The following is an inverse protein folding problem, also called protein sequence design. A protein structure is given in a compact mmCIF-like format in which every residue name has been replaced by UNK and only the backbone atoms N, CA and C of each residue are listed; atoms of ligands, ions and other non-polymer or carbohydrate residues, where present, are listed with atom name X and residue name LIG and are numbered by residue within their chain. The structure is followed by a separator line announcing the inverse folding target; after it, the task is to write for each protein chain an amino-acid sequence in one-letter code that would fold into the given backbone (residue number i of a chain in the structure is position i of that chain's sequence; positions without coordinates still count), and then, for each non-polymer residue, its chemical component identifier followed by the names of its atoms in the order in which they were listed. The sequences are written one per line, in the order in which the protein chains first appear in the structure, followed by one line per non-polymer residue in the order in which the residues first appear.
data_IF_055642491676
#
_entry.id   IF_055642491676
#
_cell.length_a   1.000
_cell.length_b   1.000
_cell.length_c   1.000
_cell.angle_alpha   90.00
_cell.angle_beta   90.00
_cell.angle_gamma   90.00
#
_symmetry.space_group_name_H-M   'P 1'
#
loop_
_entity.id
_entity.type
_entity.pdbx_description
1 polymer ?
#
# COMPACT_ATOMS: atom_id res chain seq x y z
N UNK A 1 -59.68 -49.01 5.08
CA UNK A 1 -58.47 -48.55 5.94
C UNK A 1 -57.46 -47.61 5.41
N UNK A 2 -57.39 -46.73 6.82
CA UNK A 2 -56.76 -45.59 6.58
C UNK A 2 -55.34 -45.64 7.03
N UNK A 3 -54.77 -44.31 5.95
CA UNK A 3 -54.12 -43.54 6.23
C UNK A 3 -52.55 -43.51 6.02
N UNK A 4 -51.61 -43.09 6.19
CA UNK A 4 -51.46 -41.54 5.79
C UNK A 4 -50.36 -41.12 4.53
N UNK A 5 -50.79 -39.89 3.92
CA UNK A 5 -49.82 -38.99 3.77
C UNK A 5 -48.57 -38.94 3.70
N UNK A 6 -47.90 -39.07 2.76
CA UNK A 6 -45.85 -38.45 3.10
C UNK A 6 -45.92 -37.24 2.09
N UNK A 7 -46.17 -36.20 2.55
CA UNK A 7 -45.68 -34.54 1.77
C UNK A 7 -44.46 -34.33 1.90
N UNK A 8 -43.98 -34.65 0.85
CA UNK A 8 -42.34 -34.19 0.57
C UNK A 8 -42.08 -32.66 0.55
N UNK A 9 -42.41 -31.88 2.23
CA UNK A 9 -41.54 -30.46 1.75
C UNK A 9 -40.49 -30.30 1.83
N UNK A 10 -39.91 -30.21 -0.22
CA UNK A 10 -38.84 -29.66 -0.26
C UNK A 10 -38.24 -28.61 0.39
N UNK A 11 -37.85 -28.23 1.46
CA UNK A 11 -37.48 -27.17 2.11
C UNK A 11 -36.31 -26.48 1.43
N UNK A 12 -36.24 -25.40 0.43
CA UNK A 12 -35.33 -24.73 0.09
C UNK A 12 -34.82 -23.69 0.74
N UNK A 13 -33.68 -24.24 1.66
CA UNK A 13 -32.91 -23.57 2.28
C UNK A 13 -32.15 -22.25 1.54
N UNK A 14 -32.76 -21.26 1.37
CA UNK A 14 -32.06 -20.37 0.56
C UNK A 14 -31.06 -19.83 1.61
N UNK A 15 -29.54 -20.55 1.76
CA UNK A 15 -28.73 -20.37 2.47
C UNK A 15 -28.25 -18.31 1.84
N UNK A 16 -28.76 -17.53 2.31
CA UNK A 16 -28.09 -16.21 2.32
C UNK A 16 -26.53 -16.35 2.59
N UNK A 17 -26.04 -16.15 1.73
CA UNK A 17 -24.37 -15.52 0.80
C UNK A 17 -24.33 -14.26 1.74
N UNK A 18 -24.18 -14.27 2.94
CA UNK A 18 -23.84 -13.23 3.88
C UNK A 18 -22.59 -12.49 2.91
N UNK A 19 -22.83 -11.76 2.06
CA UNK A 19 -21.40 -11.17 1.63
C UNK A 19 -20.94 -9.93 3.05
N UNK A 20 -19.93 -10.70 3.38
CA UNK A 20 -19.30 -9.85 4.42
C UNK A 20 -18.90 -8.75 3.93
N UNK A 21 -19.38 -7.87 4.96
CA UNK A 21 -19.05 -6.31 4.31
C UNK A 21 -17.07 -6.48 4.46
N UNK A 22 -17.33 -6.38 3.40
CA UNK A 22 -15.11 -6.22 3.39
C UNK A 22 -14.94 -5.11 4.30
N UNK A 23 -15.03 -4.91 5.57
CA UNK A 23 -14.66 -3.95 6.11
C UNK A 23 -12.79 -3.20 5.76
N UNK A 24 -12.94 -3.02 4.27
CA UNK A 24 -11.76 -2.39 4.46
C UNK A 24 -11.29 -1.16 5.46
N UNK A 25 -10.28 -1.28 6.13
CA UNK A 25 -9.33 -0.50 7.26
C UNK A 25 -9.65 1.13 6.58
N UNK A 26 -10.23 1.61 7.06
CA UNK A 26 -10.15 3.10 6.54
C UNK A 26 -9.44 3.51 7.30
N UNK A 27 -7.81 4.06 6.70
CA UNK A 27 -6.90 4.24 7.43
C UNK A 27 -6.97 6.13 7.16
N UNK A 28 -7.75 6.70 6.31
CA UNK A 28 -7.85 8.07 6.49
C UNK A 28 -8.78 8.54 7.68
N UNK A 29 -7.94 9.90 7.66
CA UNK A 29 -6.88 10.34 7.21
C UNK A 29 -5.71 9.51 8.29
N UNK A 30 -4.74 9.50 7.04
CA UNK A 30 -3.41 8.83 8.00
C UNK A 30 -3.04 9.78 9.13
N UNK A 31 -2.53 9.65 10.18
CA UNK A 31 -2.47 10.68 11.35
C UNK A 31 -1.00 10.09 12.16
N UNK A 32 0.01 10.94 12.82
CA UNK A 32 0.43 10.00 13.44
C UNK A 32 0.37 9.37 14.70
N UNK A 33 0.51 8.11 14.82
CA UNK A 33 -0.13 7.04 16.43
C UNK A 33 0.06 7.99 17.38
N UNK A 34 1.26 8.60 17.40
CA UNK A 34 1.88 9.57 19.08
C UNK A 34 2.29 10.60 18.18
N UNK A 35 1.90 11.94 18.89
CA UNK A 35 2.58 12.98 18.76
C UNK A 35 3.94 12.76 19.26
N UNK A 36 4.85 12.83 18.73
CA UNK A 36 6.19 12.84 19.55
C UNK A 36 7.11 14.29 20.17
N UNK A 37 7.33 14.04 21.47
CA UNK A 37 7.61 15.38 22.44
C UNK A 37 8.71 15.53 21.75
N UNK A 38 8.87 17.31 21.14
CA UNK A 38 10.17 17.19 20.91
C UNK A 38 10.38 18.46 21.72
N UNK A 39 12.03 18.42 21.26
CA UNK A 39 12.91 19.50 21.66
C UNK A 39 12.78 20.71 21.75
N UNK A 40 13.08 21.37 22.27
CA UNK A 40 12.90 22.83 21.96
C UNK A 40 14.33 23.68 21.22
N UNK A 41 14.45 24.31 20.32
CA UNK A 41 15.74 24.93 19.51
C UNK A 41 16.77 25.64 20.37
N UNK A 42 16.47 25.92 21.87
CA UNK A 42 17.38 26.63 22.15
C UNK A 42 17.49 25.59 23.53
N UNK A 43 17.38 24.67 23.18
CA UNK A 43 18.09 23.37 24.98
C UNK A 43 19.26 23.46 24.85
N UNK A 44 19.96 23.10 25.92
CA UNK A 44 21.32 22.96 26.60
C UNK A 44 21.81 21.92 26.17
N UNK A 45 20.29 20.92 26.08
CA UNK A 45 20.86 19.29 26.64
C UNK A 45 20.70 18.53 24.33
N UNK A 46 21.39 17.67 24.02
CA UNK A 46 21.17 16.96 23.33
C UNK A 46 19.46 16.22 23.04
N UNK A 47 18.71 17.17 21.91
CA UNK A 47 17.52 16.76 21.88
C UNK A 47 16.93 16.28 21.06
N UNK A 48 16.02 14.84 20.53
CA UNK A 48 16.07 14.56 19.30
C UNK A 48 14.99 16.18 18.61
N UNK A 49 15.37 16.68 18.12
CA UNK A 49 14.40 17.92 16.89
C UNK A 49 13.69 17.02 16.02
N UNK A 50 13.01 17.11 16.24
CA UNK A 50 12.11 16.44 14.80
C UNK A 50 11.08 17.62 15.15
N UNK A 51 11.33 18.60 14.05
CA UNK A 51 10.19 19.75 13.74
C UNK A 51 8.90 19.35 13.04
N UNK A 52 8.91 17.78 12.75
CA UNK A 52 7.75 17.27 12.11
C UNK A 52 7.89 17.21 10.64
N UNK A 53 7.25 16.39 9.97
CA UNK A 53 7.46 16.90 8.35
C UNK A 53 6.31 17.67 8.12
N UNK A 54 5.93 18.70 7.41
CA UNK A 54 5.06 19.40 6.83
C UNK A 54 4.91 18.64 5.57
N UNK A 55 4.08 18.08 5.86
CA UNK A 55 3.03 17.41 4.93
C UNK A 55 2.76 17.97 3.68
N UNK A 56 1.93 19.32 3.81
CA UNK A 56 1.78 20.47 2.86
C UNK A 56 2.97 20.68 1.69
N UNK A 57 4.04 20.21 2.20
CA UNK A 57 5.61 20.73 1.40
C UNK A 57 6.00 19.79 0.52
N UNK A 58 5.74 18.59 0.44
CA UNK A 58 6.06 17.12 0.16
C UNK A 58 5.26 17.57 -0.94
N UNK A 59 5.85 17.43 -2.26
CA UNK A 59 5.41 17.32 -3.64
C UNK A 59 5.40 15.83 -4.29
N UNK A 60 6.42 14.97 -4.01
CA UNK A 60 6.49 14.05 -4.36
C UNK A 60 7.11 13.18 -3.37
N UNK A 61 6.45 12.07 -3.66
CA UNK A 61 6.90 10.35 -2.70
C UNK A 61 7.68 9.50 -3.54
N UNK A 62 8.66 9.17 -3.16
CA UNK A 62 9.26 7.95 -4.14
C UNK A 62 9.37 6.49 -3.05
N UNK A 63 8.46 5.21 -3.65
CA UNK A 63 8.62 4.59 -2.76
C UNK A 63 9.40 3.39 -3.40
N UNK A 64 9.75 2.61 -2.37
CA UNK A 64 10.76 1.60 -2.47
C UNK A 64 10.06 0.40 -1.57
N UNK A 65 10.03 -0.83 -1.94
CA UNK A 65 9.58 -1.80 -1.09
C UNK A 65 8.72 -3.25 -1.57
N UNK A 66 8.11 -3.67 -0.87
CA UNK A 66 7.27 -4.95 -0.90
C UNK A 66 5.78 -4.51 -1.98
N UNK A 67 4.94 -5.61 -1.82
CA UNK A 67 3.55 -5.71 -2.32
C UNK A 67 2.75 -4.75 -1.23
N UNK A 68 3.07 -4.56 0.04
CA UNK A 68 2.26 -3.45 0.60
C UNK A 68 2.37 -2.13 -0.10
N UNK A 69 3.41 -1.70 -0.94
CA UNK A 69 3.59 -0.87 -1.33
C UNK A 69 3.26 -0.43 -2.94
N UNK A 70 3.72 -1.94 -3.27
CA UNK A 70 3.68 -2.08 -4.92
C UNK A 70 2.42 -1.88 -5.86
N UNK A 71 2.18 -1.01 -6.50
CA UNK A 71 0.96 -0.42 -7.70
C UNK A 71 1.01 -0.79 -8.73
N UNK A 72 1.89 -1.75 -9.10
CA UNK A 72 1.83 -2.24 -10.61
C UNK A 72 3.16 -1.92 -11.46
N UNK A 73 3.55 -0.68 -10.84
CA UNK A 73 5.07 -0.01 -11.53
C UNK A 73 6.19 -0.53 -10.73
N UNK A 74 7.07 -0.24 -11.64
CA UNK A 74 8.59 -0.61 -10.98
C UNK A 74 9.39 0.42 -11.30
N UNK A 75 8.95 1.70 -11.87
CA UNK A 75 10.21 3.08 -12.38
C UNK A 75 9.83 3.97 -11.79
N UNK A 76 9.11 3.98 -11.37
CA UNK A 76 8.07 5.18 -10.79
C UNK A 76 7.31 6.27 -12.04
N UNK A 77 6.92 5.76 -13.07
CA UNK A 77 5.88 5.71 -13.60
C UNK A 77 4.42 5.71 -13.57
N UNK A 78 3.27 6.31 -13.62
CA UNK A 78 1.93 6.58 -13.47
C UNK A 78 1.64 4.81 -13.39
N UNK A 79 0.79 4.85 -12.19
CA UNK A 79 0.41 2.98 -11.95
C UNK A 79 -1.06 3.27 -13.00
N UNK A 80 -1.17 1.99 -13.39
CA UNK A 80 -2.64 1.78 -13.98
C UNK A 80 -3.53 1.91 -12.81
N UNK A 81 -5.04 1.92 -13.43
CA UNK A 81 -5.83 2.12 -12.68
C UNK A 81 -6.48 0.95 -11.62
N UNK A 82 -6.59 1.38 -10.87
CA UNK A 82 -7.01 0.09 -9.48
C UNK A 82 -8.49 0.16 -9.93
N UNK A 83 -8.89 -0.76 -10.75
CA UNK A 83 -10.19 -1.37 -11.05
C UNK A 83 -9.97 -2.94 -11.09
N UNK A 84 -11.32 -3.21 -10.95
CA UNK A 84 -11.73 -4.82 -10.90
C UNK A 84 -10.74 -5.71 -12.55
N UNK A 85 -10.27 -6.58 -12.65
CA UNK A 85 -10.01 -7.74 -13.62
C UNK A 85 -10.73 -8.77 -13.10
N UNK A 86 -11.37 -9.19 -14.38
CA UNK A 86 -12.37 -10.75 -13.96
C UNK A 86 -11.29 -11.10 -14.14
N UNK A 87 -10.54 -11.60 -14.77
CA UNK A 87 -8.90 -12.15 -15.01
C UNK A 87 -7.52 -12.38 -14.02
N UNK A 88 -7.44 -11.34 -12.96
CA UNK A 88 -6.54 -11.23 -12.61
C UNK A 88 -7.66 -10.79 -11.04
N UNK A 89 -6.57 -11.07 -9.92
CA UNK A 89 -7.63 -10.76 -8.41
C UNK A 89 -7.02 -9.51 -7.88
N UNK A 90 -5.90 -9.17 -8.57
CA UNK A 90 -5.38 -7.66 -8.31
C UNK A 90 -5.77 -6.52 -9.11
N UNK A 91 -6.14 -5.47 -8.05
CA UNK A 91 -6.78 -4.13 -9.15
C UNK A 91 -5.54 -3.49 -9.18
N UNK A 92 -5.24 -3.38 -10.46
CA UNK A 92 -4.35 -2.67 -11.29
C UNK A 92 -3.27 -3.19 -10.90
N UNK A 93 -2.65 -4.42 -10.51
CA UNK A 93 -1.72 -5.33 -10.89
C UNK A 93 -1.09 -4.90 -8.58
N UNK A 94 -1.98 -3.97 -7.79
CA UNK A 94 -1.47 -4.01 -6.48
C UNK A 94 -1.84 -5.55 -5.84
N UNK A 95 -1.32 -5.54 -4.87
CA UNK A 95 -1.68 -7.24 -3.70
C UNK A 95 -3.10 -6.74 -3.14
N UNK A 96 -3.85 -5.86 -3.66
CA UNK A 96 -5.31 -5.36 -2.61
C UNK A 96 -6.41 -5.55 -4.19
N UNK A 97 -7.66 -5.11 -3.61
CA UNK A 97 -9.19 -4.47 -4.22
C UNK A 97 -8.70 -3.24 -4.44
N UNK A 98 -7.65 -2.21 -4.44
CA UNK A 98 -7.63 -0.86 -4.56
C UNK A 98 -6.70 -0.28 -4.41
N UNK A 99 -6.38 0.74 -4.07
CA UNK A 99 -5.49 1.22 -3.77
C UNK A 99 -4.49 1.02 -2.61
N UNK A 100 -3.36 0.88 -2.84
CA UNK A 100 -2.25 0.82 -1.60
C UNK A 100 -2.01 2.07 -0.79
N UNK A 101 -1.55 1.93 0.46
CA UNK A 101 -1.23 2.90 1.38
C UNK A 101 -0.47 3.93 1.22
N UNK A 102 0.72 3.99 -0.05
CA UNK A 102 1.49 5.04 -0.13
C UNK A 102 0.43 6.09 -1.32
N UNK A 103 -0.27 5.38 -1.89
CA UNK A 103 -1.28 6.06 -3.22
C UNK A 103 -2.65 6.86 -2.45
N UNK A 104 -2.91 6.40 -0.90
CA UNK A 104 -3.98 6.79 -0.60
C UNK A 104 -3.33 8.05 0.10
N UNK A 105 -1.92 7.94 0.97
CA UNK A 105 -1.54 9.42 1.38
C UNK A 105 -0.91 10.06 0.20
N UNK A 106 -0.40 10.06 -1.19
CA UNK A 106 -0.01 10.83 -1.90
C UNK A 106 -1.51 11.64 -2.44
N UNK A 107 -2.90 11.13 -2.15
CA UNK A 107 -3.80 11.35 -2.53
C UNK A 107 -4.02 12.34 -1.43
N UNK A 108 -4.26 12.17 -0.14
CA UNK A 108 -4.60 12.83 0.65
C UNK A 108 -3.80 14.16 0.96
N UNK A 109 -2.63 14.36 0.58
CA UNK A 109 -1.76 14.94 0.95
C UNK A 109 -1.41 15.92 -0.33
N UNK A 110 -1.72 15.58 -1.15
CA UNK A 110 -1.88 15.89 -2.95
C UNK A 110 -0.33 16.06 -3.59
N UNK A 111 0.57 14.64 -2.98
CA UNK A 111 1.90 14.88 -3.78
C UNK A 111 1.39 13.44 -4.79
N UNK A 112 2.56 13.68 -6.08
CA UNK A 112 2.81 12.30 -6.19
C UNK A 112 3.55 11.60 -5.95
N UNK A 113 3.17 10.45 -6.38
CA UNK A 113 3.52 8.95 -6.12
C UNK A 113 4.72 8.30 -6.85
N UNK A 114 5.81 8.42 -6.93
CA UNK A 114 6.46 7.69 -8.07
C UNK A 114 7.24 6.19 -7.21
N UNK A 115 6.21 5.13 -7.56
CA UNK A 115 6.65 3.71 -6.74
C UNK A 115 7.33 2.93 -7.49
N UNK A 116 8.35 2.54 -6.32
CA UNK A 116 9.39 1.21 -7.64
C UNK A 116 9.29 0.25 -6.69
N UNK A 117 8.13 0.19 -5.79
CA UNK A 117 8.18 -1.39 -5.19
C UNK A 117 7.69 -2.42 -5.94
N UNK A 118 8.08 -3.27 -5.33
CA UNK A 118 7.92 -4.99 -6.25
C UNK A 118 7.37 -5.75 -4.99
N UNK A 119 6.67 -6.49 -5.27
CA UNK A 119 5.92 -7.96 -5.07
C UNK A 119 6.89 -8.69 -4.52
N UNK A 120 7.52 -9.11 -3.14
CA UNK A 120 7.79 -10.33 -2.54
C UNK A 120 9.78 -9.49 -2.98
N UNK A 121 9.81 -8.25 -3.09
CA UNK A 121 10.77 -7.96 -2.57
C UNK A 121 11.52 -8.07 -1.18
N UNK A 122 12.73 -8.25 -1.08
CA UNK A 122 13.43 -8.37 0.24
C UNK A 122 14.09 -6.98 0.17
N UNK A 123 14.57 -6.33 1.75
CA UNK A 123 16.04 -5.14 1.45
C UNK A 123 17.06 -5.64 0.79
N UNK A 124 17.50 -6.83 0.93
CA UNK A 124 19.06 -6.95 0.15
C UNK A 124 18.67 -8.82 -0.16
N UNK A 125 18.43 -9.14 -1.21
CA UNK A 125 19.25 -10.68 -1.39
C UNK A 125 20.61 -11.05 -1.53
N UNK A 126 21.34 -10.14 -0.76
CA UNK A 126 22.87 -11.30 -0.22
C UNK A 126 22.35 -10.81 1.17
N UNK A 127 21.47 -10.69 1.77
CA UNK A 127 21.66 -10.99 3.33
C UNK A 127 20.19 -11.55 3.39
N UNK A 128 19.50 -12.26 2.20
CA UNK A 128 17.89 -12.35 2.52
C UNK A 128 17.57 -13.34 0.99
N UNK A 129 19.06 -14.45 0.84
CA UNK A 129 18.66 -15.23 -0.44
C UNK A 129 17.67 -15.87 -0.68
N UNK A 130 17.21 -16.24 -1.68
CA UNK A 130 15.89 -16.85 -2.12
C UNK A 130 16.09 -17.63 -3.51
N UNK A 131 15.41 -18.76 -3.48
CA UNK A 131 15.74 -19.34 -4.88
C UNK A 131 14.47 -19.02 -6.11
N UNK A 132 13.60 -18.25 -5.34
CA UNK A 132 12.59 -17.46 -6.37
C UNK A 132 13.36 -15.97 -6.91
N UNK A 133 13.54 -16.09 -8.60
CA UNK A 133 13.86 -14.59 -8.58
C UNK A 133 13.21 -13.45 -8.04
N UNK A 134 14.20 -12.80 -6.79
CA UNK A 134 12.97 -11.96 -6.29
C UNK A 134 13.97 -10.47 -6.74
N UNK A 135 13.04 -9.18 -6.82
CA UNK A 135 14.14 -8.39 -6.79
C UNK A 135 14.35 -7.50 -5.19
N UNK A 136 15.56 -6.77 -5.31
CA UNK A 136 15.68 -5.76 -3.83
C UNK A 136 15.13 -4.35 -3.76
N UNK A 137 15.19 -3.56 -2.61
CA UNK A 137 15.20 -2.17 -2.61
C UNK A 137 16.54 -2.11 -2.90
N UNK A 138 17.76 -2.61 -2.91
CA UNK A 138 18.88 -1.97 -3.81
C UNK A 138 18.82 -2.00 -5.23
N UNK A 139 18.79 -2.69 -5.54
CA UNK A 139 17.65 -3.13 -7.02
C UNK A 139 16.80 -1.42 -7.29
N UNK A 140 15.49 -1.38 -6.65
CA UNK A 140 14.72 -0.21 -6.38
C UNK A 140 15.54 1.25 -6.79
N UNK A 141 16.41 0.97 -6.03
CA UNK A 141 16.89 2.35 -5.49
C UNK A 141 18.16 2.52 -6.90
N UNK A 142 18.86 1.58 -7.28
CA UNK A 142 19.77 1.49 -8.39
C UNK A 142 18.66 2.32 -9.82
N UNK A 143 17.12 1.33 -9.88
CA UNK A 143 16.47 2.11 -10.63
C UNK A 143 16.31 3.60 -10.64
N UNK A 144 15.98 3.94 -9.76
CA UNK A 144 15.61 5.10 -9.24
C UNK A 144 17.00 6.38 -9.83
N UNK A 145 17.94 5.51 -9.32
CA UNK A 145 19.31 6.54 -9.95
C UNK A 145 19.79 6.73 -10.69
N UNK A 146 19.90 5.27 -11.81
CA UNK A 146 19.99 5.23 -13.48
C UNK A 146 18.99 6.21 -14.10
N UNK A 147 17.70 6.49 -13.62
CA UNK A 147 17.02 7.71 -14.44
C UNK A 147 17.38 8.90 -14.01
N UNK A 148 18.34 9.39 -13.63
CA UNK A 148 18.71 10.60 -13.21
C UNK A 148 17.68 11.81 -12.92
N UNK A 149 16.93 11.45 -12.31
CA UNK A 149 15.50 12.19 -12.09
C UNK A 149 16.24 13.31 -11.50
N UNK A 150 15.15 14.78 -12.28
CA UNK A 150 15.34 15.95 -11.10
C UNK A 150 14.93 15.76 -10.01
N UNK A 151 15.38 15.84 -8.99
CA UNK A 151 14.53 16.05 -7.89
C UNK A 151 14.66 17.68 -7.26
N UNK A 152 13.59 17.94 -6.66
CA UNK A 152 13.67 19.52 -6.14
C UNK A 152 13.32 19.50 -4.89
N UNK A 153 14.57 19.69 -4.55
CA UNK A 153 14.70 19.29 -2.26
C UNK A 153 14.76 20.51 -2.10
N UNK A 154 13.75 21.65 -2.40
CA UNK A 154 13.67 22.71 -1.73
C UNK A 154 13.07 22.32 -0.65
N UNK A 155 13.85 22.88 0.27
CA UNK A 155 13.97 22.78 2.20
C UNK A 155 13.09 24.06 2.02
#
# INVERSE_FOLDING_TARGET
MTSPMLSFFVVLLMTMLSYGAVEGIDTSPLKLAVQPKCGSLSSSRFNNFNTGINLKRIKTIYGFGDSYMSNGQRTGSPPPPAVRDANDPKYGQRATNGLVWIEQFGQQIRALVKDYAVGGASVSRVLSPSTAQQTDMIEHVQTFLDQHNHIDAAS
#
